data_IF_085337919469
#
_entry.id   IF_085337919469
#
_cell.length_a   1.000
_cell.length_b   1.000
_cell.length_c   1.000
_cell.angle_alpha   90.00
_cell.angle_beta   90.00
_cell.angle_gamma   90.00
#
_symmetry.space_group_name_H-M   'P 1'
#
loop_
_entity.id
_entity.type
_entity.pdbx_description
1 polymer ?
#
# COMPACT_ATOMS: atom_id res chain seq x y z
N UNK A 1 5.76 54.00 -14.09
CA UNK A 1 5.96 53.98 -12.34
C UNK A 1 6.32 52.39 -11.78
N UNK A 2 7.35 52.00 -11.79
CA UNK A 2 7.42 50.48 -11.70
C UNK A 2 7.27 50.11 -10.33
N UNK A 3 5.88 49.07 -10.31
CA UNK A 3 5.42 48.24 -8.83
C UNK A 3 6.21 47.48 -8.42
N UNK A 4 7.03 47.86 -7.26
CA UNK A 4 8.13 47.04 -6.17
C UNK A 4 7.36 46.66 -5.42
N UNK A 5 7.52 45.16 -5.46
CA UNK A 5 6.53 44.29 -5.24
C UNK A 5 7.59 43.95 -3.83
N UNK A 6 7.31 43.68 -2.52
CA UNK A 6 8.01 43.89 -1.52
C UNK A 6 8.54 42.67 -1.50
N UNK A 7 9.69 42.55 -0.97
CA UNK A 7 10.41 41.20 -1.16
C UNK A 7 9.75 40.18 -0.04
N UNK A 8 8.85 40.91 1.31
CA UNK A 8 8.70 39.65 2.29
C UNK A 8 7.49 39.74 1.55
N UNK A 9 6.72 39.79 0.60
CA UNK A 9 5.50 38.83 -0.04
C UNK A 9 5.64 37.98 -0.90
N UNK A 10 6.85 37.97 -1.59
CA UNK A 10 8.01 36.91 -2.47
C UNK A 10 7.93 35.85 -1.47
N UNK A 11 8.85 35.92 -0.37
CA UNK A 11 9.41 35.28 0.88
C UNK A 11 8.01 34.31 0.97
N UNK A 12 6.95 35.37 0.88
CA UNK A 12 5.61 34.64 1.49
C UNK A 12 5.15 33.62 0.54
N UNK A 13 5.10 33.65 -0.71
CA UNK A 13 4.60 33.20 -1.57
C UNK A 13 5.44 31.78 -2.05
N UNK A 14 6.59 31.84 -1.35
CA UNK A 14 7.93 30.64 -1.50
C UNK A 14 7.36 29.35 -0.70
N UNK A 15 6.95 30.32 1.11
CA UNK A 15 6.38 28.85 1.59
C UNK A 15 5.48 28.24 1.71
N UNK A 16 4.61 28.83 0.69
CA UNK A 16 3.33 27.93 0.50
C UNK A 16 3.19 27.02 -1.02
N UNK A 17 4.22 27.26 -1.48
CA UNK A 17 4.49 25.88 -2.59
C UNK A 17 4.92 25.19 -2.01
N UNK A 18 5.79 24.67 -0.34
CA UNK A 18 6.59 23.50 0.05
C UNK A 18 5.79 23.34 0.52
N UNK A 19 4.29 23.07 0.35
CA UNK A 19 3.67 21.67 1.03
C UNK A 19 3.58 20.16 0.63
N UNK A 20 4.58 19.87 0.98
CA UNK A 20 4.94 18.29 0.34
C UNK A 20 3.53 17.83 1.16
N UNK A 21 2.58 17.02 0.57
CA UNK A 21 1.79 16.50 1.39
C UNK A 21 2.27 14.93 1.64
N UNK A 22 2.71 15.11 3.09
CA UNK A 22 2.89 14.07 4.11
C UNK A 22 1.65 12.77 3.79
N UNK A 23 1.63 12.54 2.63
CA UNK A 23 0.58 11.50 2.41
C UNK A 23 1.23 10.36 3.31
N UNK A 24 0.63 9.98 4.06
CA UNK A 24 0.43 8.69 4.39
C UNK A 24 0.33 7.58 2.74
N UNK A 25 0.96 6.92 2.71
CA UNK A 25 0.88 6.37 1.34
C UNK A 25 -0.37 5.21 1.50
N UNK A 26 -1.80 5.91 1.18
CA UNK A 26 -3.03 5.60 1.56
C UNK A 26 -2.62 4.40 1.15
N UNK A 27 -3.88 3.25 1.53
CA UNK A 27 -4.46 2.18 1.22
C UNK A 27 -5.33 1.89 0.06
N UNK A 28 -4.42 2.01 -1.00
CA UNK A 28 -4.96 2.09 -2.60
C UNK A 28 -5.67 0.62 -2.54
N UNK A 29 -7.11 -0.05 -2.60
CA UNK A 29 -7.39 -1.18 -2.96
C UNK A 29 -7.08 -1.46 -4.78
N UNK A 30 -6.96 -0.62 -5.43
CA UNK A 30 -6.55 -0.78 -6.93
C UNK A 30 -5.04 -0.99 -6.63
N UNK A 31 -4.28 -0.67 -6.29
CA UNK A 31 -2.69 -1.10 -5.89
C UNK A 31 -2.45 -2.52 -6.03
N UNK A 32 -3.08 -3.02 -5.10
CA UNK A 32 -2.95 -3.99 -4.16
C UNK A 32 -3.87 -4.77 -5.05
N UNK A 33 -5.03 -4.92 -5.95
CA UNK A 33 -6.07 -5.46 -6.72
C UNK A 33 -4.90 -5.63 -8.37
N UNK A 34 -3.82 -4.63 -8.79
CA UNK A 34 -3.15 -4.97 -9.90
C UNK A 34 -2.28 -5.72 -9.30
N UNK A 35 -1.23 -5.50 -8.33
CA UNK A 35 -0.14 -6.37 -7.65
C UNK A 35 -0.85 -8.35 -7.83
N UNK A 36 -2.07 -8.26 -7.40
CA UNK A 36 -2.92 -9.73 -7.56
C UNK A 36 -2.99 -9.98 -8.72
N UNK A 37 -3.57 -9.21 -9.52
CA UNK A 37 -3.37 -9.77 -10.84
C UNK A 37 -2.07 -9.93 -12.04
N UNK A 38 -1.11 -9.43 -11.58
CA UNK A 38 0.21 -9.93 -12.32
C UNK A 38 1.02 -11.10 -11.62
N UNK A 39 0.43 -11.12 -10.26
CA UNK A 39 0.82 -12.62 -9.86
C UNK A 39 0.05 -13.53 -10.20
N UNK A 40 -0.80 -13.35 -10.29
CA UNK A 40 -2.16 -14.40 -11.14
C UNK A 40 -1.56 -14.97 -12.40
N UNK A 41 -0.94 -13.76 -13.24
CA UNK A 41 -0.48 -13.92 -14.79
C UNK A 41 0.36 -15.10 -14.69
N UNK A 42 0.98 -14.97 -13.54
CA UNK A 42 2.34 -15.95 -13.50
C UNK A 42 2.05 -17.73 -13.51
N UNK A 43 0.60 -17.88 -12.71
CA UNK A 43 0.01 -19.18 -12.03
C UNK A 43 -1.61 -19.13 -13.26
N UNK A 44 -1.65 -18.95 -14.34
CA UNK A 44 -2.75 -19.34 -15.06
C UNK A 44 -3.76 -20.45 -14.90
N UNK A 45 -3.40 -21.55 -14.25
CA UNK A 45 -4.26 -22.93 -14.31
C UNK A 45 -4.20 -23.46 -12.58
N UNK A 46 -3.59 -22.54 -11.73
CA UNK A 46 -3.60 -22.18 -10.35
C UNK A 46 -3.84 -21.61 -9.69
N UNK A 47 -3.98 -22.22 -8.06
CA UNK A 47 -4.64 -21.79 -6.71
C UNK A 47 -3.20 -21.39 -6.05
N UNK A 48 -3.21 -20.36 -5.31
CA UNK A 48 -2.04 -20.12 -4.72
C UNK A 48 -2.77 -19.55 -3.06
N UNK A 49 -2.07 -20.06 -2.16
CA UNK A 49 -2.52 -19.76 -0.75
C UNK A 49 -1.14 -19.09 -0.07
N UNK A 50 -1.67 -17.78 -0.06
CA UNK A 50 -0.37 -17.89 1.00
C UNK A 50 -0.70 -17.20 2.16
N UNK A 51 -0.28 -17.42 3.35
CA UNK A 51 -0.22 -17.72 4.69
C UNK A 51 -0.21 -16.20 5.52
N UNK A 52 -0.66 -15.84 6.30
CA UNK A 52 -0.52 -14.43 7.09
C UNK A 52 0.88 -15.36 8.16
N UNK A 53 1.17 -14.64 9.04
CA UNK A 53 2.22 -14.23 9.87
C UNK A 53 1.25 -14.52 11.06
N UNK A 54 1.35 -15.50 12.09
CA UNK A 54 0.34 -16.07 13.00
C UNK A 54 0.65 -15.03 14.01
N UNK A 55 -0.01 -14.96 15.11
CA UNK A 55 0.04 -14.48 16.31
C UNK A 55 1.14 -14.39 17.55
N UNK A 56 1.69 -13.78 17.92
CA UNK A 56 2.94 -13.51 18.17
C UNK A 56 2.64 -14.37 20.00
N UNK A 57 3.14 -15.23 20.49
CA UNK A 57 2.65 -15.93 21.53
C UNK A 57 2.85 -15.31 22.86
N UNK A 58 3.50 -14.12 23.20
CA UNK A 58 4.34 -13.11 23.84
C UNK A 58 3.67 -11.71 23.55
N UNK A 59 3.62 -10.95 24.50
CA UNK A 59 3.48 -9.54 24.27
C UNK A 59 4.67 -8.58 23.35
N UNK A 60 4.94 -8.90 22.17
CA UNK A 60 5.92 -8.35 21.03
C UNK A 60 5.04 -8.02 20.35
N UNK A 61 5.09 -6.62 19.47
CA UNK A 61 4.69 -6.13 18.60
C UNK A 61 4.58 -7.04 17.52
N UNK A 62 3.29 -6.84 16.91
CA UNK A 62 2.96 -8.04 15.34
C UNK A 62 3.89 -7.72 14.52
N UNK A 63 4.17 -8.10 13.29
CA UNK A 63 5.07 -8.27 11.94
C UNK A 63 4.10 -8.91 11.09
N UNK A 64 4.00 -8.17 9.78
CA UNK A 64 2.81 -9.19 8.62
C UNK A 64 4.29 -9.85 7.83
N UNK A 65 3.97 -10.84 7.27
CA UNK A 65 4.60 -11.75 6.19
C UNK A 65 4.92 -10.65 4.98
N UNK A 66 6.06 -10.24 4.86
CA UNK A 66 5.99 -9.50 3.62
C UNK A 66 5.58 -9.50 2.43
N UNK A 67 5.38 -10.83 2.27
CA UNK A 67 5.05 -11.47 0.81
C UNK A 67 3.35 -10.95 1.12
N UNK A 68 2.61 -11.59 1.94
CA UNK A 68 1.44 -11.60 2.23
C UNK A 68 1.07 -10.02 2.35
N UNK A 69 1.92 -9.01 3.11
CA UNK A 69 1.32 -7.43 3.14
C UNK A 69 1.83 -6.77 1.89
N UNK A 70 2.63 -7.24 1.05
CA UNK A 70 2.50 -6.52 -0.40
C UNK A 70 1.64 -7.28 -1.38
N UNK A 71 0.90 -8.21 -1.06
CA UNK A 71 -0.32 -8.82 -2.30
C UNK A 71 -1.85 -7.83 -1.48
N UNK A 72 -1.77 -7.73 0.10
CA UNK A 72 -3.01 -7.27 0.50
C UNK A 72 -2.97 -6.64 1.38
N UNK A 73 -2.17 -6.26 1.49
CA UNK A 73 -1.93 -4.74 2.77
C UNK A 73 -2.40 -5.33 3.97
N UNK A 74 -2.83 -6.39 3.99
CA UNK A 74 -3.36 -6.87 5.90
C UNK A 74 -2.56 -6.84 6.76
N UNK A 75 -3.04 -6.59 8.04
CA UNK A 75 -1.76 -6.66 9.21
C UNK A 75 -2.70 -7.23 10.49
N UNK A 76 -3.32 -7.81 9.74
CA UNK A 76 -4.31 -9.04 10.64
C UNK A 76 -3.62 -10.85 10.86
N UNK A 77 -3.26 -10.85 12.21
CA UNK A 77 -2.56 -12.49 12.25
C UNK A 77 -3.48 -13.35 11.72
N UNK A 78 -3.00 -14.76 11.67
CA UNK A 78 -3.57 -15.32 10.97
C UNK A 78 -4.37 -15.84 10.17
N UNK A 79 -4.59 -14.82 9.17
CA UNK A 79 -5.02 -14.39 8.29
C UNK A 79 -4.56 -15.13 6.86
N UNK A 80 -5.44 -15.49 5.81
CA UNK A 80 -5.25 -16.43 4.32
C UNK A 80 -5.48 -15.87 3.35
N UNK A 81 -4.75 -15.29 1.78
CA UNK A 81 -4.84 -14.98 1.13
C UNK A 81 -4.81 -16.03 -0.51
N UNK A 82 -5.89 -16.25 -0.58
CA UNK A 82 -6.41 -17.42 -1.68
C UNK A 82 -6.39 -16.43 -2.89
N UNK A 83 -5.72 -17.05 -4.06
CA UNK A 83 -5.84 -16.49 -5.46
C UNK A 83 -5.90 -17.30 -6.52
N UNK A 84 -7.28 -17.24 -7.53
CA UNK A 84 -7.43 -18.82 -7.85
C UNK A 84 -7.04 -17.49 -9.15
N UNK A 85 -6.17 -18.25 -10.20
CA UNK A 85 -5.48 -17.83 -11.49
C UNK A 85 -6.66 -18.46 -12.40
N UNK A 86 -7.39 -19.44 -12.42
CA UNK A 86 -8.43 -19.85 -13.09
C UNK A 86 -9.77 -18.69 -13.56
N UNK A 87 -10.14 -18.26 -12.14
CA UNK A 87 -11.29 -17.48 -11.73
C UNK A 87 -10.88 -15.89 -11.61
N UNK A 88 -9.77 -15.71 -11.85
CA UNK A 88 -8.99 -14.02 -11.74
C UNK A 88 -9.61 -13.81 -10.66
N UNK A 89 -9.71 -14.60 -9.26
CA UNK A 89 -10.28 -14.06 -7.88
C UNK A 89 -9.49 -14.21 -6.46
N UNK A 90 -9.82 -13.40 -6.17
CA UNK A 90 -8.75 -13.37 -4.46
C UNK A 90 -9.92 -13.33 -3.45
N UNK A 91 -9.64 -14.05 -2.53
CA UNK A 91 -10.34 -14.32 -1.06
C UNK A 91 -9.27 -14.36 0.21
N UNK A 92 -10.05 -13.24 1.15
CA UNK A 92 -8.77 -13.06 2.00
C UNK A 92 -10.22 -13.59 3.74
#
# INVERSE_FOLDING_TARGET
MKKMIPISLMVSLLFISIQIPCAEQGFDKSEYAARRAKFMEKIPDCVAVILGATTPASDIQFYQNNDFYYLCGVEIPNAALIMDGIRKQSTL
#
